data_IF_301587856635
#
_entry.id   IF_301587856635
#
_cell.length_a   1.000
_cell.length_b   1.000
_cell.length_c   1.000
_cell.angle_alpha   90.00
_cell.angle_beta   90.00
_cell.angle_gamma   90.00
#
_symmetry.space_group_name_H-M   'P 1'
#
loop_
_entity.id
_entity.type
_entity.pdbx_description
1 polymer ?
#
# COMPACT_ATOMS: atom_id res chain seq x y z
N UNK A 1 -10.46 32.25 26.56
CA UNK A 1 -8.91 31.11 26.55
C UNK A 1 -9.46 30.90 24.95
N UNK A 2 -8.25 30.69 24.17
CA UNK A 2 -8.36 30.33 22.87
C UNK A 2 -8.21 29.28 22.98
N UNK A 3 -9.38 28.28 22.25
CA UNK A 3 -10.65 27.12 21.87
C UNK A 3 -9.20 25.81 22.15
N UNK A 4 -8.09 25.96 21.38
CA UNK A 4 -7.10 25.09 21.12
C UNK A 4 -6.06 24.80 22.78
N UNK A 5 -6.03 25.99 23.49
CA UNK A 5 -5.49 25.71 24.39
C UNK A 5 -6.94 24.82 25.77
N UNK A 6 -8.03 25.10 25.78
CA UNK A 6 -8.96 23.93 26.18
C UNK A 6 -9.09 22.42 25.99
N UNK A 7 -8.65 22.38 24.92
CA UNK A 7 -8.34 21.53 23.93
C UNK A 7 -7.14 20.76 24.42
N UNK A 8 -6.40 21.07 24.53
CA UNK A 8 -4.70 20.63 24.75
C UNK A 8 -5.14 20.41 25.94
N UNK A 9 -5.55 21.13 26.99
CA UNK A 9 -5.59 20.61 29.08
C UNK A 9 -6.36 19.50 28.66
N UNK A 10 -7.46 19.50 27.69
CA UNK A 10 -7.95 17.85 28.11
C UNK A 10 -7.39 16.64 27.46
N UNK A 11 -6.61 16.82 26.39
CA UNK A 11 -5.59 15.97 25.99
C UNK A 11 -4.37 15.54 26.70
N UNK A 12 -4.13 16.94 28.16
CA UNK A 12 -3.06 16.44 28.08
C UNK A 12 -3.80 15.38 29.65
N UNK A 13 -4.57 15.66 30.29
CA UNK A 13 -5.34 15.35 31.37
C UNK A 13 -5.89 13.78 31.04
N UNK A 14 -6.33 13.48 29.54
CA UNK A 14 -7.04 11.98 28.90
C UNK A 14 -5.77 11.34 28.81
N UNK A 15 -4.73 11.47 28.57
CA UNK A 15 -3.00 11.06 28.20
C UNK A 15 -2.64 10.92 29.46
N UNK A 16 -2.76 11.27 30.76
CA UNK A 16 -2.07 11.28 31.91
C UNK A 16 -2.57 9.53 32.19
N UNK A 17 -2.24 8.66 33.37
CA UNK A 17 -2.54 7.38 34.40
C UNK A 17 -4.26 7.74 34.61
N UNK A 18 -4.08 8.96 35.43
CA UNK A 18 -5.52 8.70 35.98
C UNK A 18 -6.69 9.10 34.89
N UNK A 19 -6.33 10.21 33.86
CA UNK A 19 -7.28 10.35 32.97
C UNK A 19 -7.64 9.18 31.80
N UNK A 20 -6.79 8.74 31.59
CA UNK A 20 -7.38 7.05 30.86
C UNK A 20 -7.82 6.08 31.64
N UNK A 21 -7.30 6.02 32.95
CA UNK A 21 -8.20 5.11 33.80
C UNK A 21 -9.61 5.74 33.79
N UNK A 22 -10.15 7.18 34.39
CA UNK A 22 -11.64 7.81 33.97
C UNK A 22 -11.93 7.13 33.05
N UNK A 23 -11.47 8.10 31.51
CA UNK A 23 -11.78 7.45 30.27
C UNK A 23 -12.26 6.35 29.63
N UNK A 24 -11.65 5.64 29.92
CA UNK A 24 -12.07 4.34 30.27
C UNK A 24 -12.94 3.29 30.80
N UNK A 25 -13.06 4.15 32.29
CA UNK A 25 -14.49 3.69 33.03
C UNK A 25 -15.52 4.38 32.15
N UNK A 26 -15.18 5.61 31.66
CA UNK A 26 -16.59 6.70 31.23
C UNK A 26 -17.10 5.45 30.14
N UNK A 27 -16.06 5.12 29.19
CA UNK A 27 -16.46 4.31 27.96
C UNK A 27 -17.53 3.29 28.51
N UNK A 28 -16.51 2.23 29.50
CA UNK A 28 -17.51 1.30 29.98
C UNK A 28 -18.79 1.37 30.19
N UNK A 29 -19.06 2.52 30.91
CA UNK A 29 -20.17 2.59 31.47
C UNK A 29 -21.55 3.31 30.51
N UNK A 30 -20.74 3.89 29.20
CA UNK A 30 -21.70 4.61 27.82
C UNK A 30 -22.09 3.09 27.27
N UNK A 31 -21.64 1.67 27.44
CA UNK A 31 -21.61 0.55 26.54
C UNK A 31 -22.82 -0.64 27.21
N UNK A 32 -23.56 -1.45 26.73
CA UNK A 32 -24.26 -2.24 27.19
C UNK A 32 -23.91 -3.57 27.06
N UNK A 33 -22.58 -3.80 27.07
CA UNK A 33 -21.80 -4.67 27.10
C UNK A 33 -20.00 -4.72 27.17
N UNK A 34 -19.12 -5.46 28.33
CA UNK A 34 -18.21 -5.84 28.56
C UNK A 34 -17.10 -5.89 27.01
N UNK A 35 -16.53 -4.97 26.70
CA UNK A 35 -15.09 -5.42 25.52
C UNK A 35 -14.46 -4.39 25.20
N UNK A 36 -13.16 -4.96 25.88
CA UNK A 36 -11.89 -4.23 26.41
C UNK A 36 -11.39 -3.42 25.33
N UNK A 37 -11.75 -4.52 23.93
CA UNK A 37 -11.34 -3.95 22.68
C UNK A 37 -11.90 -2.98 22.10
N UNK A 38 -13.16 -2.73 22.50
CA UNK A 38 -14.11 -1.82 21.64
C UNK A 38 -13.66 -0.41 22.89
N UNK A 39 -13.06 -0.57 24.27
CA UNK A 39 -12.54 0.84 24.77
C UNK A 39 -11.75 1.40 24.27
N UNK A 40 -10.41 -0.04 24.49
CA UNK A 40 -9.36 0.46 24.02
C UNK A 40 -9.34 1.62 22.21
N UNK A 41 -10.35 1.01 21.57
CA UNK A 41 -10.52 1.73 20.30
C UNK A 41 -11.24 3.10 20.42
N UNK A 42 -12.16 2.92 21.31
CA UNK A 42 -12.89 4.20 21.95
C UNK A 42 -12.13 5.17 22.53
N UNK A 43 -11.20 4.97 23.71
CA UNK A 43 -10.04 5.60 24.04
C UNK A 43 -9.00 6.52 23.06
N UNK A 44 -8.30 5.56 21.93
CA UNK A 44 -7.47 6.07 21.20
C UNK A 44 -8.29 7.32 20.03
N UNK A 45 -9.52 6.57 19.68
CA UNK A 45 -10.52 7.58 19.33
C UNK A 45 -10.57 9.17 19.83
N UNK A 46 -11.11 8.64 20.89
CA UNK A 46 -10.47 10.32 22.19
C UNK A 46 -9.77 11.13 21.46
N UNK A 47 -8.52 10.38 21.87
CA UNK A 47 -6.98 10.57 21.62
C UNK A 47 -6.89 11.66 20.49
N UNK A 48 -7.24 10.89 19.19
CA UNK A 48 -7.33 11.12 18.07
C UNK A 48 -7.91 12.63 17.88
N UNK A 49 -9.57 12.38 18.09
CA UNK A 49 -10.38 13.73 18.45
C UNK A 49 -9.70 14.65 18.35
N UNK A 50 -9.15 14.69 19.63
CA UNK A 50 -8.82 16.02 20.63
C UNK A 50 -7.31 16.39 19.67
N UNK A 51 -6.34 15.62 19.15
CA UNK A 51 -5.16 15.84 18.71
C UNK A 51 -5.62 16.74 17.43
N UNK A 52 -6.45 15.99 16.77
CA UNK A 52 -6.87 16.65 14.95
C UNK A 52 -7.84 18.23 15.64
N UNK A 53 -8.41 18.25 16.60
CA UNK A 53 -9.19 19.63 16.87
C UNK A 53 -8.30 20.74 17.65
N UNK A 54 -7.20 20.30 18.33
CA UNK A 54 -6.16 21.03 18.55
C UNK A 54 -5.49 21.71 17.57
N UNK A 55 -4.67 20.82 16.82
CA UNK A 55 -4.43 21.14 15.51
C UNK A 55 -4.91 22.13 14.41
N UNK A 56 -6.47 21.79 14.46
CA UNK A 56 -7.36 22.76 13.68
C UNK A 56 -7.41 24.40 14.15
N UNK A 57 -7.94 24.11 15.72
CA UNK A 57 -8.01 25.51 16.04
C UNK A 57 -6.56 26.40 16.23
N UNK A 58 -5.43 25.89 16.78
CA UNK A 58 -4.35 26.16 16.41
C UNK A 58 -3.45 26.78 15.30
N UNK A 59 -4.26 26.11 14.28
CA UNK A 59 -3.51 26.40 12.46
C UNK A 59 -4.51 27.85 12.17
N UNK A 60 -6.06 28.23 13.27
CA UNK A 60 -6.91 29.48 13.00
C UNK A 60 -6.60 30.82 14.11
N UNK A 61 -6.59 30.25 15.15
CA UNK A 61 -6.07 31.67 16.29
C UNK A 61 -5.01 31.65 16.48
N UNK A 62 -3.87 30.99 16.52
CA UNK A 62 -2.65 31.61 16.57
C UNK A 62 -1.62 30.37 15.06
N UNK A 63 -1.55 30.53 14.29
CA UNK A 63 -0.65 30.15 13.39
C UNK A 63 0.68 30.11 13.12
N UNK A 64 1.04 31.61 14.05
CA UNK A 64 2.50 31.65 13.98
C UNK A 64 3.44 30.33 15.14
N UNK A 65 1.96 30.22 16.38
CA UNK A 65 2.31 29.41 17.05
C UNK A 65 2.22 28.00 17.31
N UNK A 66 1.23 27.83 15.93
CA UNK A 66 0.61 26.32 15.48
C UNK A 66 1.41 25.15 15.50
N UNK A 67 3.25 25.43 15.25
CA UNK A 67 4.69 24.88 15.35
C UNK A 67 4.50 24.17 16.93
N UNK A 68 4.37 24.64 17.92
CA UNK A 68 5.03 24.51 19.00
C UNK A 68 3.33 23.45 19.72
N UNK A 69 2.41 24.11 19.37
CA UNK A 69 1.27 23.18 19.62
C UNK A 69 1.49 21.76 19.26
N UNK A 70 1.93 21.60 17.99
CA UNK A 70 1.70 20.82 17.73
C UNK A 70 3.39 20.00 18.40
N UNK A 71 4.62 20.57 18.47
CA UNK A 71 5.53 20.19 19.01
C UNK A 71 5.10 19.68 20.34
N UNK A 72 4.09 20.16 21.04
CA UNK A 72 3.64 19.94 22.45
C UNK A 72 2.42 18.53 22.17
N UNK A 73 1.55 18.50 21.10
CA UNK A 73 0.89 17.30 21.11
C UNK A 73 2.22 15.96 20.43
N UNK A 74 3.21 16.11 20.15
CA UNK A 74 3.80 15.17 19.74
C UNK A 74 4.99 14.45 21.15
N UNK A 75 5.41 15.94 21.70
CA UNK A 75 5.39 15.22 23.25
C UNK A 75 5.07 14.15 23.84
N UNK A 76 3.13 14.64 24.10
CA UNK A 76 2.32 13.87 24.78
C UNK A 76 2.44 12.40 24.07
N UNK A 77 2.49 12.28 22.38
CA UNK A 77 2.00 11.07 21.63
C UNK A 77 3.16 10.21 21.86
N UNK A 78 4.19 10.75 21.94
CA UNK A 78 5.43 9.96 21.90
C UNK A 78 6.21 9.45 23.31
N UNK A 79 5.60 10.32 24.54
CA UNK A 79 5.76 9.73 25.66
C UNK A 79 4.26 9.04 26.42
N UNK A 80 3.32 8.48 25.50
CA UNK A 80 2.39 7.77 25.91
C UNK A 80 3.09 6.69 27.16
N UNK A 81 3.42 6.01 26.56
CA UNK A 81 4.10 4.97 27.43
C UNK A 81 4.71 5.59 28.83
N UNK A 82 4.85 6.43 28.93
CA UNK A 82 5.76 6.48 30.62
C UNK A 82 4.86 7.38 30.70
N UNK A 83 3.80 8.17 30.20
CA UNK A 83 2.38 9.02 31.15
C UNK A 83 1.58 8.24 31.46
N UNK A 84 1.49 6.73 30.57
CA UNK A 84 0.01 5.82 31.46
C UNK A 84 0.82 4.70 32.66
N UNK A 85 1.78 4.28 32.50
CA UNK A 85 2.00 4.20 33.76
C UNK A 85 2.69 4.10 35.12
N UNK A 86 2.03 4.08 36.35
CA UNK A 86 2.02 4.35 37.42
C UNK A 86 2.74 3.06 38.03
N UNK A 87 3.24 3.29 38.88
CA UNK A 87 3.88 2.40 40.19
C UNK A 87 2.16 2.19 41.00
N UNK A 88 2.19 0.99 41.36
CA UNK A 88 1.07 0.43 42.11
C UNK A 88 -0.18 0.40 41.61
N UNK A 89 -0.42 0.04 40.60
CA UNK A 89 -1.75 -0.30 39.34
C UNK A 89 -1.88 -1.28 39.57
N UNK A 90 -3.49 -1.58 39.28
CA UNK A 90 -4.04 -3.13 39.46
C UNK A 90 -3.78 -3.52 38.07
N UNK A 91 -3.37 -5.16 38.47
CA UNK A 91 -2.94 -6.39 37.01
C UNK A 91 -4.18 -6.00 35.87
N UNK A 92 -5.44 -5.72 36.07
CA UNK A 92 -6.29 -5.29 35.37
C UNK A 92 -6.30 -4.30 34.35
N UNK A 93 -5.95 -2.89 34.96
CA UNK A 93 -5.23 -1.47 34.55
C UNK A 93 -4.34 -1.53 33.43
N UNK A 94 -2.93 -2.21 34.90
CA UNK A 94 -1.87 -2.34 33.52
C UNK A 94 -1.96 -3.46 32.99
N UNK A 95 -2.67 -4.40 32.36
CA UNK A 95 -2.76 -5.07 31.22
C UNK A 95 -3.71 -4.18 29.94
N UNK A 96 -4.83 -3.37 30.68
CA UNK A 96 -5.61 -2.80 29.56
C UNK A 96 -4.37 -1.48 28.95
N UNK A 97 -3.64 -1.06 29.55
CA UNK A 97 -2.51 0.15 29.43
C UNK A 97 -1.50 -0.95 28.43
N UNK A 98 -1.08 -1.77 29.10
CA UNK A 98 -0.34 -2.65 27.78
C UNK A 98 -0.64 -2.55 26.40
N UNK A 99 -1.83 -3.56 26.56
CA UNK A 99 -2.62 -3.69 25.17
C UNK A 99 -2.99 -2.27 24.41
N UNK A 100 -2.89 -1.30 25.08
CA UNK A 100 -3.43 -0.03 23.95
C UNK A 100 -2.00 0.34 23.67
N UNK A 101 -1.22 0.40 24.02
CA UNK A 101 0.43 0.95 24.15
C UNK A 101 0.51 -0.09 22.67
N UNK A 102 0.59 -1.28 22.85
CA UNK A 102 1.22 -2.25 21.85
C UNK A 102 0.08 -2.50 20.52
N UNK A 103 -0.72 -1.86 20.66
CA UNK A 103 -1.96 -1.64 20.09
C UNK A 103 -1.80 -0.16 19.26
N UNK A 104 -2.90 0.38 19.57
CA UNK A 104 -3.56 2.07 19.56
C UNK A 104 -2.48 2.80 19.78
N UNK A 105 -2.03 2.88 20.63
CA UNK A 105 -0.64 3.72 21.28
C UNK A 105 -0.16 3.97 19.87
N UNK A 106 0.55 2.73 19.41
CA UNK A 106 1.67 3.10 18.37
C UNK A 106 0.80 3.66 17.31
N UNK A 107 -0.44 2.98 16.67
CA UNK A 107 -0.75 3.70 15.65
C UNK A 107 -1.32 5.16 16.08
N UNK A 108 -1.73 5.52 16.74
CA UNK A 108 -1.35 7.32 16.85
C UNK A 108 -0.59 7.59 17.06
N UNK A 109 0.79 7.48 17.31
CA UNK A 109 2.18 7.94 17.11
C UNK A 109 2.09 8.36 15.39
N UNK A 110 1.79 6.84 14.41
CA UNK A 110 1.98 7.19 13.32
C UNK A 110 1.25 7.89 12.54
N UNK A 111 -0.22 7.50 13.12
CA UNK A 111 -0.98 8.97 12.47
C UNK A 111 -0.59 10.00 12.91
N UNK A 112 0.20 10.71 13.90
CA UNK A 112 0.26 11.78 14.01
C UNK A 112 0.89 12.37 13.60
N UNK A 113 2.31 11.69 13.05
CA UNK A 113 3.36 12.64 11.55
C UNK A 113 2.26 13.08 10.73
N UNK A 114 1.33 12.01 10.02
CA UNK A 114 0.79 12.76 9.07
C UNK A 114 -0.43 13.86 9.15
N UNK A 115 -0.88 13.78 10.81
CA UNK A 115 -1.69 14.62 10.88
C UNK A 115 -0.95 16.38 10.85
N UNK A 116 0.49 16.35 11.75
CA UNK A 116 1.07 17.33 11.77
C UNK A 116 1.21 18.08 10.11
N UNK A 117 1.93 16.78 8.73
CA UNK A 117 2.17 17.53 7.46
C UNK A 117 0.37 17.43 7.03
N UNK A 118 -0.39 17.03 7.32
CA UNK A 118 -1.99 17.83 6.74
C UNK A 118 -2.28 18.76 7.31
N UNK A 119 -2.31 19.48 8.61
CA UNK A 119 -2.68 20.72 8.94
C UNK A 119 -1.66 22.01 8.47
N UNK A 120 -0.55 21.36 8.67
CA UNK A 120 0.40 22.33 8.16
C UNK A 120 0.20 22.70 6.41
N UNK A 121 0.14 21.65 5.59
CA UNK A 121 -0.45 22.09 4.92
C UNK A 121 -2.04 22.51 4.07
N UNK A 122 -2.94 22.63 5.34
CA UNK A 122 -3.71 23.31 5.46
C UNK A 122 -3.72 24.30 5.46
N UNK A 123 -2.73 24.57 6.78
CA UNK A 123 -2.47 26.46 7.25
C UNK A 123 -1.82 26.73 5.48
N UNK A 124 -0.76 26.60 5.38
CA UNK A 124 0.07 27.25 4.46
C UNK A 124 -0.35 27.00 3.09
N UNK A 125 -2.04 26.30 2.54
CA UNK A 125 -2.21 26.05 1.31
C UNK A 125 -1.31 25.25 0.52
N UNK A 126 -0.30 24.54 1.06
CA UNK A 126 0.31 23.87 0.36
C UNK A 126 -0.57 22.52 -0.34
N UNK A 127 -1.83 22.71 -0.90
CA UNK A 127 -2.63 21.50 -1.70
C UNK A 127 -2.87 22.24 -2.88
N UNK A 128 -3.70 21.60 -3.47
CA UNK A 128 -4.31 22.13 -5.20
C UNK A 128 -5.85 21.40 -5.16
N UNK A 129 -6.64 21.56 -4.94
CA UNK A 129 -8.02 21.01 -5.16
C UNK A 129 -8.11 20.54 -6.83
N UNK A 130 -7.43 20.63 -7.65
CA UNK A 130 -7.29 20.29 -9.22
C UNK A 130 -6.60 19.03 -9.41
N UNK A 131 -5.64 18.82 -8.23
CA UNK A 131 -4.84 17.95 -8.40
C UNK A 131 -5.53 16.27 -7.87
N UNK A 132 -5.78 15.41 -9.04
CA UNK A 132 -5.74 14.12 -8.69
C UNK A 132 -5.47 13.28 -7.17
N UNK A 133 -6.50 13.11 -6.54
CA UNK A 133 -5.94 12.20 -5.29
C UNK A 133 -5.59 10.65 -5.82
N UNK A 134 -5.56 10.37 -6.39
CA UNK A 134 -5.15 8.90 -6.64
C UNK A 134 -3.87 9.15 -7.20
N UNK A 135 -3.71 10.24 -7.77
CA UNK A 135 -2.38 10.01 -8.16
C UNK A 135 -1.55 10.34 -7.26
N UNK A 136 -1.68 10.83 -6.41
CA UNK A 136 -0.88 11.01 -4.89
C UNK A 136 -0.76 10.12 -4.17
N UNK A 137 -2.31 9.52 -3.77
CA UNK A 137 -2.05 8.06 -3.04
C UNK A 137 -1.13 6.90 -3.91
N UNK A 138 -1.19 6.43 -5.51
CA UNK A 138 -0.29 6.01 -5.86
C UNK A 138 1.22 6.11 -5.68
N UNK A 139 1.32 7.75 -5.72
CA UNK A 139 2.55 7.85 -5.10
C UNK A 139 3.55 7.80 -4.02
N UNK A 140 2.35 8.05 -3.19
CA UNK A 140 2.83 7.76 -1.81
C UNK A 140 2.65 5.82 -1.95
N UNK A 141 2.04 5.18 -1.76
CA UNK A 141 2.03 3.53 -2.14
C UNK A 141 3.76 3.40 -2.52
N UNK A 142 4.19 3.85 -3.00
CA UNK A 142 5.66 3.52 -3.71
C UNK A 142 6.12 4.07 -3.09
N UNK A 143 6.93 4.81 -2.16
CA UNK A 143 7.44 5.72 -0.76
C UNK A 143 7.13 5.13 0.30
N UNK A 144 5.63 4.67 0.94
CA UNK A 144 5.65 4.60 2.13
C UNK A 144 6.68 3.84 2.86
N UNK A 145 7.25 2.49 2.38
CA UNK A 145 8.66 1.72 2.82
C UNK A 145 9.80 1.88 1.96
N UNK A 146 9.84 3.13 1.60
CA UNK A 146 11.24 3.67 0.79
C UNK A 146 11.74 5.36 1.58
N UNK A 147 10.54 5.94 1.57
CA UNK A 147 10.88 7.29 2.21
C UNK A 147 9.84 7.56 3.01
N UNK A 148 9.73 7.03 4.19
CA UNK A 148 8.37 7.26 5.19
C UNK A 148 8.16 9.39 5.41
N UNK A 149 9.03 9.94 5.63
CA UNK A 149 8.93 11.25 5.39
C UNK A 149 8.05 11.66 4.35
N UNK A 150 8.34 11.64 3.18
CA UNK A 150 8.21 11.95 2.10
C UNK A 150 6.40 11.30 1.61
N UNK A 151 6.25 10.30 2.22
CA UNK A 151 5.21 9.70 1.66
C UNK A 151 4.48 10.04 2.76
N UNK A 152 4.79 10.64 4.00
CA UNK A 152 3.79 11.17 4.97
C UNK A 152 3.44 12.78 4.62
N UNK A 153 4.33 13.44 4.15
CA UNK A 153 3.96 14.95 3.74
C UNK A 153 2.71 14.85 2.48
N UNK A 154 3.11 13.75 1.34
CA UNK A 154 2.22 13.94 0.50
C UNK A 154 0.97 13.48 0.84
N UNK A 155 0.52 12.21 1.96
CA UNK A 155 -0.52 12.32 2.60
C UNK A 155 -1.13 13.46 2.89
N UNK A 156 -0.24 13.92 3.98
CA UNK A 156 -0.77 14.72 4.81
C UNK A 156 -1.49 15.98 3.83
N UNK A 157 -1.06 16.19 2.58
CA UNK A 157 -1.85 16.84 1.07
C UNK A 157 -2.82 16.34 1.13
N UNK A 158 -2.93 15.22 0.86
CA UNK A 158 -4.28 14.51 0.48
C UNK A 158 -5.28 14.92 1.74
N UNK A 159 -4.72 14.77 2.99
CA UNK A 159 -5.52 14.95 4.00
C UNK A 159 -6.34 16.07 3.81
N UNK A 160 -5.06 17.23 3.90
CA UNK A 160 -6.28 18.83 3.41
C UNK A 160 -7.08 18.81 2.68
N UNK A 161 -6.69 18.33 1.48
CA UNK A 161 -7.61 18.35 0.31
C UNK A 161 -9.02 17.72 0.62
N UNK A 162 -8.81 16.47 1.71
CA UNK A 162 -9.97 16.06 1.79
C UNK A 162 -10.31 16.66 3.05
N UNK A 163 -10.22 17.63 3.97
CA UNK A 163 -10.94 18.37 4.79
C UNK A 163 -11.19 19.66 4.24
N UNK A 164 -11.05 20.01 2.78
CA UNK A 164 -11.94 20.95 1.74
C UNK A 164 -12.53 19.73 0.74
N UNK A 165 -12.89 18.48 1.13
CA UNK A 165 -14.24 18.26 0.79
C UNK A 165 -13.65 17.07 -0.65
N UNK A 166 -12.58 17.27 -1.20
CA UNK A 166 -11.67 16.43 -2.19
C UNK A 166 -12.04 15.06 -1.76
N UNK A 167 -12.93 13.81 -2.57
CA UNK A 167 -13.29 12.51 -2.62
C UNK A 167 -11.64 12.07 -2.14
N UNK A 168 -11.94 10.87 -1.22
CA UNK A 168 -11.38 10.14 -1.55
C UNK A 168 -11.56 8.47 -1.66
N UNK A 169 -11.37 7.39 -2.80
CA UNK A 169 -12.20 6.46 -3.51
C UNK A 169 -11.98 5.84 -2.37
N UNK A 170 -13.33 4.75 -2.10
CA UNK A 170 -13.16 3.99 -1.14
C UNK A 170 -12.26 2.45 -1.43
N UNK A 171 -12.05 2.29 -2.73
CA UNK A 171 -11.07 1.68 -3.64
C UNK A 171 -9.88 1.21 -2.68
N UNK A 172 -9.37 2.67 -2.25
CA UNK A 172 -7.95 2.68 -1.56
C UNK A 172 -7.67 2.24 -0.18
N UNK A 173 -8.99 1.86 0.61
CA UNK A 173 -8.79 1.07 1.76
C UNK A 173 -8.40 -0.67 1.54
N UNK A 174 -9.39 -0.34 0.08
CA UNK A 174 -8.81 -2.30 -0.26
C UNK A 174 -7.18 -2.46 -0.44
N UNK A 175 -7.17 -1.47 -1.80
CA UNK A 175 -5.58 -2.17 -2.34
C UNK A 175 -4.56 -0.94 -1.74
N UNK A 176 -4.85 -0.42 -0.95
CA UNK A 176 -3.53 0.06 0.30
C UNK A 176 -2.38 -0.67 0.12
N UNK A 177 -1.58 -0.63 0.71
CA UNK A 177 -0.53 -1.31 1.70
C UNK A 177 -0.61 -0.86 3.60
N UNK A 178 -0.29 -2.19 4.10
CA UNK A 178 -0.93 -2.10 5.15
C UNK A 178 -0.43 -0.53 6.25
N UNK A 179 0.78 0.50 5.84
CA UNK A 179 1.21 1.49 6.67
C UNK A 179 0.34 2.52 5.55
N UNK A 180 0.30 2.33 4.65
CA UNK A 180 -0.99 3.63 3.96
C UNK A 180 -1.93 3.38 4.43
N UNK A 181 -2.69 1.94 4.32
CA UNK A 181 -4.32 1.85 5.00
C UNK A 181 -4.45 2.69 6.28
N UNK A 182 -3.47 2.48 7.59
CA UNK A 182 -3.70 2.93 8.47
C UNK A 182 -3.38 4.44 8.63
N UNK A 183 -2.67 4.78 7.57
CA UNK A 183 -2.37 6.13 7.71
C UNK A 183 -3.70 7.18 6.94
N UNK A 184 -4.06 6.69 5.96
CA UNK A 184 -5.49 7.04 5.41
C UNK A 184 -6.91 6.70 6.24
N UNK A 185 -7.05 5.79 6.77
CA UNK A 185 -8.08 5.70 8.00
C UNK A 185 -7.84 6.46 9.02
N UNK A 186 -6.80 7.07 9.36
CA UNK A 186 -6.63 8.04 10.30
C UNK A 186 -7.19 9.77 9.47
N UNK A 187 -6.51 9.93 8.25
CA UNK A 187 -7.26 10.82 7.66
C UNK A 187 -9.07 11.00 7.54
N UNK A 188 -9.04 9.98 7.23
CA UNK A 188 -10.89 9.70 7.08
C UNK A 188 -11.54 9.90 8.27
N UNK A 189 -10.87 9.17 9.63
CA UNK A 189 -11.13 9.70 10.97
C UNK A 189 -11.52 11.03 11.32
N UNK A 190 -10.50 11.82 10.66
CA UNK A 190 -10.29 13.05 11.14
C UNK A 190 -11.97 14.09 10.15
N UNK A 191 -11.69 13.28 8.97
CA UNK A 191 -12.84 13.87 8.35
C UNK A 191 -14.22 13.87 8.69
N UNK A 192 -14.18 12.92 9.40
CA UNK A 192 -15.43 12.01 9.55
C UNK A 192 -16.00 12.94 11.12
N UNK A 193 -14.62 13.35 12.19
CA UNK A 193 -15.06 13.98 13.02
C UNK A 193 -15.63 15.14 12.72
N UNK A 194 -14.81 16.21 11.80
CA UNK A 194 -15.07 17.50 11.50
C UNK A 194 -16.36 17.40 10.58
N UNK A 195 -16.90 16.43 9.95
CA UNK A 195 -18.29 16.09 9.50
C UNK A 195 -19.51 16.06 10.58
N UNK A 196 -19.43 14.97 11.69
CA UNK A 196 -20.12 15.12 12.63
C UNK A 196 -20.75 16.08 13.46
N UNK A 197 -19.14 16.85 13.84
CA UNK A 197 -19.21 18.25 14.17
C UNK A 197 -20.24 19.72 14.09
N UNK A 198 -21.21 19.47 14.86
CA UNK A 198 -22.26 20.24 14.62
C UNK A 198 -21.93 21.54 14.36
N UNK A 199 -20.57 22.19 14.64
CA UNK A 199 -20.25 23.30 14.83
C UNK A 199 -18.99 24.08 13.65
N UNK A 200 -18.98 22.38 13.02
CA UNK A 200 -18.33 22.84 11.39
C UNK A 200 -18.89 22.89 10.66
N UNK A 201 -18.91 23.86 9.74
CA UNK A 201 -19.15 24.14 8.08
C UNK A 201 -18.47 22.73 7.28
N UNK A 202 -18.66 21.29 7.26
CA UNK A 202 -18.03 20.84 6.63
C UNK A 202 -18.55 20.74 4.96
N UNK A 203 -17.98 20.55 4.09
CA UNK A 203 -16.49 20.84 4.20
C UNK A 203 -15.78 22.13 4.45
N UNK A 204 -14.31 22.64 5.08
CA UNK A 204 -14.04 23.57 5.47
C UNK A 204 -14.00 24.07 4.58
N UNK A 205 -13.78 25.48 4.68
CA UNK A 205 -13.03 26.46 3.56
C UNK A 205 -11.28 26.57 3.76
N UNK A 206 -10.87 27.29 2.70
CA UNK A 206 -9.50 27.70 2.59
C UNK A 206 -9.32 28.61 4.45
N UNK A 207 -7.88 28.25 5.17
CA UNK A 207 -7.79 28.55 6.58
C UNK A 207 -7.50 29.84 6.84
N UNK A 208 -7.44 30.87 5.99
CA UNK A 208 -7.73 32.80 5.82
C UNK A 208 -9.07 33.01 5.66
N UNK A 209 -10.05 32.09 5.00
CA UNK A 209 -11.36 32.26 5.35
C UNK A 209 -12.38 31.73 6.77
N UNK A 210 -11.44 30.57 6.82
CA UNK A 210 -11.87 29.66 8.25
C UNK A 210 -12.05 30.65 9.26
N UNK A 211 -10.35 31.36 9.32
CA UNK A 211 -10.01 32.76 10.08
C UNK A 211 -10.70 33.56 10.45
N UNK A 212 -11.48 34.30 9.04
CA UNK A 212 -12.46 35.03 9.15
C UNK A 212 -13.79 34.68 9.56
N UNK A 213 -14.12 33.95 9.36
CA UNK A 213 -15.35 33.12 9.91
C UNK A 213 -15.18 33.41 11.69
N UNK A 214 -14.30 32.60 12.04
CA UNK A 214 -14.31 32.38 13.79
C UNK A 214 -12.89 34.14 14.21
N UNK A 215 -13.13 34.97 13.61
CA UNK A 215 -12.60 35.87 14.57
C UNK A 215 -13.73 36.06 15.90
N UNK A 216 -12.28 36.59 17.22
CA UNK A 216 -13.37 37.05 18.53
C UNK A 216 -14.75 37.78 18.63
N UNK A 217 -14.77 38.35 17.62
CA UNK A 217 -16.36 38.98 17.38
C UNK A 217 -17.03 38.14 17.39
N UNK A 218 -17.19 36.98 16.40
CA UNK A 218 -18.54 36.17 16.43
C UNK A 218 -18.37 35.18 17.33
N UNK A 219 -19.96 34.96 17.94
CA UNK A 219 -20.18 34.26 18.95
C UNK A 219 -19.29 33.22 18.89
N UNK A 220 -18.94 33.19 20.18
CA UNK A 220 -18.09 31.56 20.21
C UNK A 220 -19.46 30.05 20.56
N UNK A 221 -19.11 29.18 19.66
CA UNK A 221 -19.64 28.03 19.93
C UNK A 221 -18.72 27.42 21.02
N UNK A 222 -19.71 26.59 22.19
CA UNK A 222 -19.55 25.94 22.86
C UNK A 222 -19.03 24.91 22.46
N UNK A 223 -18.27 24.09 22.57
CA UNK A 223 -17.77 22.50 21.89
C UNK A 223 -18.14 21.32 23.27
N UNK A 224 -19.21 21.12 22.45
CA UNK A 224 -19.29 20.06 24.29
C UNK A 224 -18.63 18.80 23.38
N UNK A 225 -17.62 18.60 24.16
CA UNK A 225 -16.80 17.08 23.84
C UNK A 225 -16.84 16.17 24.97
N UNK A 226 -18.02 16.12 25.73
CA UNK A 226 -18.75 15.08 26.33
C UNK A 226 -19.83 14.77 25.16
N UNK A 227 -20.64 15.72 24.37
CA UNK A 227 -21.65 15.21 23.37
C UNK A 227 -20.52 14.52 22.29
N UNK A 228 -19.31 14.71 21.65
CA UNK A 228 -18.83 14.48 20.65
C UNK A 228 -18.06 13.08 21.19
N UNK A 229 -17.67 12.61 22.84
CA UNK A 229 -17.68 11.70 23.04
C UNK A 229 -18.32 10.46 22.64
N UNK A 230 -19.94 10.40 22.60
CA UNK A 230 -21.34 9.88 22.42
C UNK A 230 -21.38 9.90 21.04
N UNK A 231 -20.84 10.69 19.90
CA UNK A 231 -21.54 10.61 18.68
C UNK A 231 -20.46 9.38 17.65
N UNK A 232 -19.22 8.42 18.25
CA UNK A 232 -18.66 7.74 17.38
C UNK A 232 -19.51 6.85 17.28
N UNK A 233 -18.90 6.43 15.80
CA UNK A 233 -19.22 5.11 15.05
C UNK A 233 -17.54 4.94 14.92
N UNK A 234 -17.06 3.25 15.44
CA UNK A 234 -16.22 2.63 15.33
C UNK A 234 -16.12 2.34 13.47
N UNK A 235 -15.32 3.34 12.66
CA UNK A 235 -15.38 2.50 11.43
C UNK A 235 -15.13 1.36 11.18
N UNK A 236 -16.02 0.77 10.53
CA UNK A 236 -15.53 -0.78 9.87
C UNK A 236 -14.28 -0.96 8.94
N UNK A 237 -13.47 -1.63 8.59
CA UNK A 237 -12.34 -1.64 7.99
C UNK A 237 -12.76 -1.35 6.35
N UNK A 238 -13.61 -1.08 5.92
CA UNK A 238 -14.32 -1.21 4.57
C UNK A 238 -14.98 0.15 4.48
N UNK A 239 -15.01 1.40 5.60
CA UNK A 239 -16.11 2.59 5.49
C UNK A 239 -15.45 3.35 5.10
N UNK A 240 -15.79 3.93 4.09
CA UNK A 240 -14.83 5.51 3.70
C UNK A 240 -16.25 6.58 4.46
N UNK A 241 -15.98 7.42 4.71
CA UNK A 241 -16.99 8.48 5.29
C UNK A 241 -18.16 8.65 4.44
N UNK A 242 -19.05 8.69 4.80
CA UNK A 242 -20.47 9.00 3.38
C UNK A 242 -20.41 10.73 3.10
N UNK A 243 -19.56 11.57 3.78
CA UNK A 243 -19.76 12.90 4.11
C UNK A 243 -18.75 13.29 2.46
N UNK A 244 -17.47 12.30 2.16
CA UNK A 244 -16.87 12.61 0.97
C UNK A 244 -17.79 12.51 -0.37
N UNK A 245 -17.14 13.29 -1.25
CA UNK A 245 -17.27 12.58 -2.82
C UNK A 245 -17.46 11.70 -3.33
N UNK A 246 -18.25 11.16 -3.60
CA UNK A 246 -18.34 9.37 -3.86
C UNK A 246 -18.48 9.95 -5.53
N UNK A 247 -17.87 9.28 -6.62
CA UNK A 247 -18.20 9.51 -7.84
C UNK A 247 -18.90 7.88 -8.28
N UNK A 248 -19.50 8.29 -9.56
CA UNK A 248 -20.25 6.95 -9.76
C UNK A 248 -19.62 5.74 -9.98
N UNK A 249 -17.74 5.48 -10.38
CA UNK A 249 -17.52 4.87 -10.61
C UNK A 249 -16.52 4.03 -9.64
N UNK A 250 -16.92 4.49 -8.52
CA UNK A 250 -16.67 3.95 -7.21
C UNK A 250 -17.24 2.56 -6.88
N UNK A 251 -18.39 2.54 -6.93
CA UNK A 251 -18.67 1.13 -6.66
C UNK A 251 -18.56 0.17 -7.69
N UNK A 252 -18.24 0.67 -9.13
CA UNK A 252 -17.56 0.01 -10.42
C UNK A 252 -16.53 -0.84 -9.96
N UNK A 253 -15.53 0.49 -9.09
CA UNK A 253 -14.25 -0.22 -8.60
C UNK A 253 -14.28 -1.15 -7.92
N UNK A 254 -14.81 -1.15 -6.53
CA UNK A 254 -15.42 -2.22 -5.50
C UNK A 254 -15.37 -3.00 -5.93
N UNK A 255 -16.47 -3.43 -7.14
CA UNK A 255 -17.04 -4.50 -8.52
C UNK A 255 -15.29 -5.69 -8.64
N UNK A 256 -14.42 -4.94 -8.96
CA UNK A 256 -12.98 -5.93 -8.81
C UNK A 256 -12.55 -6.81 -8.44
N UNK A 257 -12.80 -6.05 -7.23
CA UNK A 257 -12.57 -7.24 -5.60
C UNK A 257 -14.01 -7.99 -5.73
N UNK A 258 -14.71 -8.65 -5.65
CA UNK A 258 -15.89 -9.54 -6.18
C UNK A 258 -15.55 -11.35 -6.55
N UNK A 259 -15.68 -11.51 -6.03
CA UNK A 259 -15.77 -13.30 -6.39
C UNK A 259 -16.21 -13.44 -7.91
N UNK A 260 -15.73 -13.19 -8.95
CA UNK A 260 -16.09 -13.22 -10.15
C UNK A 260 -15.23 -12.27 -11.25
N UNK A 261 -16.38 -12.34 -12.91
CA UNK A 261 -15.70 -11.56 -13.97
C UNK A 261 -16.56 -10.29 -13.64
N UNK A 262 -16.03 -9.30 -13.67
CA UNK A 262 -16.76 -7.84 -14.11
C UNK A 262 -18.10 -8.15 -15.13
N UNK A 263 -18.84 -7.37 -14.80
CA UNK A 263 -20.63 -7.54 -15.38
C UNK A 263 -20.11 -6.43 -16.61
N UNK A 264 -20.56 -6.94 -17.48
CA UNK A 264 -20.19 -5.97 -18.70
C UNK A 264 -20.36 -4.66 -19.06
N UNK A 265 -21.72 -4.28 -18.04
CA UNK A 265 -22.15 -3.07 -17.92
C UNK A 265 -21.01 -2.53 -16.83
N UNK A 266 -20.67 -2.87 -15.49
CA UNK A 266 -19.69 -2.62 -15.26
C UNK A 266 -18.07 -2.24 -15.98
N UNK A 267 -17.73 -2.96 -16.45
CA UNK A 267 -16.90 -3.03 -17.24
C UNK A 267 -16.53 -2.02 -18.64
N UNK A 268 -17.91 -1.56 -19.12
CA UNK A 268 -18.14 -0.27 -20.19
C UNK A 268 -18.03 0.95 -19.58
N UNK A 269 -18.81 1.13 -18.17
CA UNK A 269 -18.49 2.32 -17.35
C UNK A 269 -16.92 2.23 -16.49
N UNK A 270 -16.80 1.18 -16.46
CA UNK A 270 -14.62 2.17 -16.20
C UNK A 270 -14.14 2.28 -17.48
N UNK A 271 -14.27 1.29 -18.45
CA UNK A 271 -13.85 1.52 -19.87
C UNK A 271 -13.88 3.06 -20.12
N UNK A 272 -15.25 3.64 -19.95
CA UNK A 272 -15.50 5.33 -20.48
C UNK A 272 -14.76 6.01 -19.20
N UNK A 273 -14.55 5.62 -18.25
CA UNK A 273 -13.92 6.83 -17.14
C UNK A 273 -12.86 6.84 -17.71
N UNK A 274 -11.95 5.81 -18.20
CA UNK A 274 -10.66 6.02 -18.92
C UNK A 274 -9.32 6.47 -17.50
N UNK A 275 -9.10 7.63 -17.70
CA UNK A 275 -7.48 7.95 -16.98
C UNK A 275 -8.33 8.58 -15.90
N UNK A 276 -9.52 8.74 -15.39
CA UNK A 276 -9.97 8.58 -14.19
C UNK A 276 -9.66 7.63 -13.37
N UNK A 277 -9.72 6.65 -13.42
CA UNK A 277 -9.38 5.42 -12.54
C UNK A 277 -7.76 4.62 -12.91
N UNK A 278 -6.56 4.80 -13.89
CA UNK A 278 -5.73 5.04 -14.05
C UNK A 278 -4.66 4.55 -13.03
N UNK A 279 -4.81 5.72 -12.05
CA UNK A 279 -3.64 5.59 -10.88
C UNK A 279 -4.00 4.64 -9.82
N UNK A 280 -5.35 3.94 -9.82
CA UNK A 280 -6.07 3.28 -9.21
C UNK A 280 -6.11 1.61 -9.86
N UNK A 281 -6.06 1.70 -10.97
CA UNK A 281 -5.78 0.21 -11.44
C UNK A 281 -4.25 0.02 -11.57
N UNK A 282 -3.33 0.85 -11.72
CA UNK A 282 -2.10 0.53 -11.50
C UNK A 282 -1.54 0.67 -10.02
N UNK A 283 -2.32 0.97 -9.39
CA UNK A 283 -1.88 1.00 -8.06
C UNK A 283 -2.77 -0.82 -7.54
N UNK A 284 -3.39 -1.20 -8.08
CA UNK A 284 -4.04 -2.18 -7.87
C UNK A 284 -3.14 -3.28 -8.37
N UNK A 285 -1.85 -3.18 -9.44
CA UNK A 285 -1.14 -4.18 -9.71
C UNK A 285 0.44 -4.09 -9.20
N UNK A 286 0.08 -2.99 -8.23
CA UNK A 286 1.84 -2.62 -7.78
C UNK A 286 1.73 -3.20 -6.07
N UNK A 287 0.28 -3.81 -5.54
CA UNK A 287 0.25 -4.25 -4.23
C UNK A 287 0.32 -5.72 -4.60
N UNK A 288 1.35 -6.51 -4.44
CA UNK A 288 0.93 -7.94 -4.50
C UNK A 288 0.69 -8.27 -3.28
N UNK A 289 0.39 -7.92 -2.14
CA UNK A 289 -0.34 -8.82 -1.38
C UNK A 289 -1.83 -9.26 -1.71
N UNK A 290 -2.41 -8.63 -2.91
CA UNK A 290 -3.81 -9.03 -3.52
C UNK A 290 -3.42 -10.06 -4.36
N UNK A 291 -2.34 -10.45 -4.58
CA UNK A 291 -1.89 -11.89 -5.87
C UNK A 291 -1.46 -12.82 -4.93
N UNK A 292 -1.19 -12.94 -3.41
CA UNK A 292 -0.62 -14.03 -2.71
C UNK A 292 -1.17 -15.09 -3.34
N UNK A 293 -1.02 -16.14 -3.59
CA UNK A 293 -1.67 -17.39 -3.54
C UNK A 293 -2.22 -17.97 -2.15
N UNK A 294 -3.19 -17.48 -1.46
CA UNK A 294 -3.36 -17.86 0.22
C UNK A 294 -4.90 -18.76 -0.79
N UNK A 295 -5.44 -19.41 1.15
CA UNK A 295 -6.35 -20.64 0.61
C UNK A 295 -7.52 -19.81 -0.24
N UNK A 296 -7.65 -18.63 -0.37
CA UNK A 296 -8.75 -17.86 -1.12
C UNK A 296 -8.73 -17.27 -2.31
N UNK A 297 -8.09 -18.58 -3.20
CA UNK A 297 -7.33 -17.85 -4.15
C UNK A 297 -8.18 -17.61 -5.21
N UNK A 298 -9.42 -18.04 -5.04
CA UNK A 298 -10.48 -17.71 -6.19
C UNK A 298 -10.87 -16.20 -6.67
N UNK A 299 -10.39 -15.32 -5.42
CA UNK A 299 -11.04 -13.80 -5.40
C UNK A 299 -9.59 -12.98 -5.81
N UNK A 300 -8.32 -13.52 -5.65
CA UNK A 300 -7.47 -12.52 -6.03
C UNK A 300 -7.09 -12.81 -7.40
N UNK A 301 -7.41 -14.37 -7.95
CA UNK A 301 -7.58 -14.62 -9.67
C UNK A 301 -8.20 -13.61 -10.40
N UNK A 302 -9.64 -13.31 -9.88
CA UNK A 302 -10.21 -12.51 -10.62
C UNK A 302 -9.92 -11.07 -10.58
N UNK A 303 -9.57 -10.43 -9.57
CA UNK A 303 -9.11 -9.68 -9.04
C UNK A 303 -8.14 -8.82 -10.32
N UNK A 304 -7.34 -10.13 -10.89
CA UNK A 304 -5.97 -9.78 -12.01
C UNK A 304 -6.94 -9.99 -13.19
N UNK A 305 -7.51 -10.99 -13.26
CA UNK A 305 -8.45 -10.99 -14.20
C UNK A 305 -9.17 -9.69 -14.93
N UNK A 306 -9.89 -9.63 -14.00
CA UNK A 306 -10.89 -8.05 -14.39
C UNK A 306 -9.70 -7.29 -14.79
N UNK A 307 -9.02 -6.70 -14.34
CA UNK A 307 -7.91 -5.48 -14.25
C UNK A 307 -7.26 -5.88 -15.39
N UNK A 308 -6.52 -6.68 -15.44
CA UNK A 308 -5.71 -6.98 -16.83
C UNK A 308 -6.52 -6.77 -18.67
N UNK A 309 -7.99 -7.10 -17.82
CA UNK A 309 -8.89 -7.31 -19.06
C UNK A 309 -9.91 -5.58 -19.27
N UNK A 310 -9.63 -4.82 -18.10
CA UNK A 310 -9.40 -3.49 -18.17
C UNK A 310 -8.50 -2.64 -19.18
N UNK A 311 -7.17 -3.57 -18.69
CA UNK A 311 -5.86 -2.29 -19.40
C UNK A 311 -5.76 -2.94 -20.60
N UNK A 312 -6.18 -3.96 -21.49
CA UNK A 312 -6.37 -4.09 -22.81
C UNK A 312 -6.96 -3.43 -22.94
N UNK A 313 -7.73 -2.71 -22.92
CA UNK A 313 -8.70 -1.78 -23.78
C UNK A 313 -8.21 -0.53 -23.44
N UNK A 314 -8.04 0.35 -22.30
CA UNK A 314 -7.66 1.54 -21.61
C UNK A 314 -6.44 2.03 -22.62
N UNK A 315 -5.24 0.49 -22.59
CA UNK A 315 -4.05 0.93 -22.97
C UNK A 315 -2.83 1.77 -22.55
N UNK A 316 -2.80 1.80 -21.24
CA UNK A 316 -1.96 2.80 -20.66
C UNK A 316 -0.85 2.64 -21.12
N UNK A 317 0.56 3.84 -20.59
CA UNK A 317 1.91 2.79 -21.29
C UNK A 317 2.80 2.45 -20.32
N UNK A 318 2.11 2.82 -18.79
CA UNK A 318 2.73 2.31 -17.56
C UNK A 318 2.33 1.11 -17.19
N UNK A 319 1.28 0.35 -18.19
CA UNK A 319 0.57 -0.93 -17.74
C UNK A 319 1.75 -1.87 -18.13
N UNK A 320 2.96 -2.05 -18.91
CA UNK A 320 3.82 -2.67 -19.20
C UNK A 320 5.15 -2.63 -18.00
N UNK A 321 5.63 -2.08 -17.84
CA UNK A 321 6.57 -1.54 -16.56
C UNK A 321 6.03 -1.68 -15.39
N UNK A 322 4.66 -1.38 -15.06
CA UNK A 322 4.37 -2.13 -13.52
C UNK A 322 3.90 -4.15 -13.64
N UNK A 323 3.48 -4.14 -14.96
CA UNK A 323 3.56 -5.65 -15.09
C UNK A 323 4.80 -6.80 -15.12
N UNK A 324 5.69 -5.95 -15.53
CA UNK A 324 7.28 -6.35 -15.40
C UNK A 324 7.67 -6.62 -13.96
N UNK A 325 7.04 -5.29 -13.33
CA UNK A 325 7.72 -5.42 -11.71
C UNK A 325 6.50 -6.42 -11.08
N UNK A 326 5.22 -6.13 -11.40
CA UNK A 326 4.16 -7.54 -10.42
C UNK A 326 4.99 -8.71 -10.72
N UNK A 327 5.71 -9.20 -11.99
CA UNK A 327 6.23 -10.57 -12.46
C UNK A 327 7.33 -11.08 -11.86
N UNK A 328 8.07 -9.96 -11.19
CA UNK A 328 8.98 -9.89 -10.86
C UNK A 328 9.15 -10.27 -9.16
N UNK A 329 7.28 -9.87 -8.42
CA UNK A 329 6.85 -10.51 -7.36
C UNK A 329 6.25 -11.18 -6.62
N UNK A 330 5.60 -11.93 -7.86
CA UNK A 330 5.10 -13.10 -8.15
C UNK A 330 5.55 -14.39 -7.72
N UNK A 331 5.20 -15.18 -6.94
CA UNK A 331 6.04 -17.09 -7.42
C UNK A 331 6.46 -16.95 -8.58
N UNK A 332 7.14 -17.61 -8.82
CA UNK A 332 6.95 -18.27 -10.45
C UNK A 332 6.56 -19.54 -10.38
N UNK A 333 5.18 -19.51 -11.58
CA UNK A 333 4.77 -20.68 -11.53
C UNK A 333 3.38 -20.88 -11.17
N UNK A 334 3.41 -19.80 -10.17
CA UNK A 334 1.32 -18.89 -9.55
C UNK A 334 0.88 -19.14 -10.94
N UNK A 335 -0.62 -18.94 -10.34
CA UNK A 335 -1.56 -18.71 -11.70
C UNK A 335 -1.42 -17.02 -11.60
N UNK A 336 -1.35 -16.68 -10.76
CA UNK A 336 -0.90 -14.91 -11.37
C UNK A 336 0.31 -14.62 -12.17
N UNK A 337 1.35 -15.24 -11.77
CA UNK A 337 2.72 -15.50 -12.64
C UNK A 337 2.27 -15.61 -14.02
N UNK A 338 1.61 -16.90 -14.20
CA UNK A 338 1.08 -17.27 -16.12
C UNK A 338 0.69 -16.38 -16.42
N UNK A 339 -0.74 -15.39 -15.68
CA UNK A 339 -1.68 -14.51 -16.38
C UNK A 339 -0.98 -13.33 -16.71
N UNK A 340 0.29 -12.90 -15.87
CA UNK A 340 1.01 -11.69 -16.37
C UNK A 340 2.20 -12.07 -16.92
N UNK A 341 2.21 -13.40 -16.96
CA UNK A 341 3.09 -13.59 -18.43
C UNK A 341 2.46 -13.70 -19.59
N UNK A 342 1.40 -14.04 -19.75
CA UNK A 342 0.53 -14.50 -20.86
C UNK A 342 0.21 -13.28 -21.37
N UNK A 343 0.00 -11.97 -20.49
CA UNK A 343 -0.24 -10.61 -20.87
C UNK A 343 0.96 -9.71 -21.77
N UNK A 344 2.11 -10.21 -20.98
CA UNK A 344 3.10 -9.40 -21.25
C UNK A 344 3.32 -10.07 -22.90
N UNK A 345 3.04 -10.98 -22.83
CA UNK A 345 3.62 -12.14 -24.01
C UNK A 345 2.70 -11.50 -25.48
N UNK A 346 1.57 -11.51 -25.40
CA UNK A 346 0.56 -10.48 -26.26
C UNK A 346 1.12 -9.13 -27.03
N UNK A 347 2.30 -8.66 -25.63
CA UNK A 347 3.02 -7.18 -26.20
C UNK A 347 4.48 -7.52 -26.22
N UNK A 348 4.65 -8.49 -26.59
CA UNK A 348 6.19 -9.28 -26.66
C UNK A 348 7.19 -8.26 -26.79
N UNK A 349 7.22 -7.37 -28.06
CA UNK A 349 8.16 -6.59 -27.95
C UNK A 349 8.19 -5.21 -27.54
N UNK A 350 7.04 -4.93 -26.95
CA UNK A 350 7.45 -3.54 -25.86
C UNK A 350 8.02 -4.09 -24.67
N UNK A 351 7.31 -5.23 -24.33
CA UNK A 351 7.85 -5.49 -23.02
C UNK A 351 8.97 -6.47 -22.78
N UNK A 352 9.36 -6.81 -24.45
CA UNK A 352 10.83 -7.11 -24.75
C UNK A 352 12.07 -6.09 -24.15
N UNK A 353 11.33 -5.01 -25.01
CA UNK A 353 12.20 -3.44 -24.83
C UNK A 353 12.42 -3.06 -23.16
N UNK A 354 11.22 -2.88 -22.51
CA UNK A 354 11.13 -2.78 -21.14
C UNK A 354 11.67 -3.55 -20.39
N UNK A 355 11.53 -4.87 -20.73
CA UNK A 355 12.11 -5.60 -19.65
C UNK A 355 13.98 -5.85 -19.75
N UNK A 356 14.23 -5.65 -21.16
CA UNK A 356 15.85 -5.15 -21.02
C UNK A 356 16.42 -4.24 -20.55
N UNK A 357 15.72 -2.79 -20.75
CA UNK A 357 16.17 -1.80 -20.09
C UNK A 357 16.02 -1.68 -18.66
N UNK A 358 15.21 -2.58 -18.18
CA UNK A 358 14.95 -2.88 -16.73
C UNK A 358 16.00 -3.63 -15.93
N UNK A 359 16.53 -4.59 -16.70
CA UNK A 359 17.75 -5.28 -16.42
C UNK A 359 19.17 -4.71 -16.78
N UNK A 360 19.47 -3.42 -17.40
CA UNK A 360 20.44 -2.87 -17.58
C UNK A 360 20.29 -2.00 -16.01
N UNK A 361 19.36 -1.96 -15.17
CA UNK A 361 19.73 -0.44 -13.83
C UNK A 361 20.24 -1.90 -13.17
N UNK A 362 20.94 -1.08 -12.08
CA UNK A 362 21.91 -1.12 -10.94
C UNK A 362 21.46 -1.93 -10.12
N UNK A 363 20.46 -1.91 -9.47
CA UNK A 363 20.11 -1.95 -8.67
C UNK A 363 18.71 -3.13 -8.01
N UNK A 364 18.62 -4.39 -9.28
CA UNK A 364 18.07 -5.55 -9.70
C UNK A 364 18.46 -7.19 -8.85
N UNK A 365 17.60 -7.61 -7.91
CA UNK A 365 17.83 -8.74 -7.18
C UNK A 365 18.29 -9.72 -7.91
N UNK A 366 18.78 -10.72 -7.62
CA UNK A 366 18.83 -12.02 -8.74
C UNK A 366 17.51 -12.82 -8.81
N UNK A 367 16.65 -12.67 -8.25
CA UNK A 367 15.35 -13.24 -8.50
C UNK A 367 14.61 -12.23 -9.32
N UNK A 368 14.35 -11.14 -8.99
CA UNK A 368 14.26 -10.24 -9.96
C UNK A 368 14.78 -10.25 -11.87
N UNK A 369 15.86 -10.25 -11.71
CA UNK A 369 16.36 -10.35 -12.72
C UNK A 369 15.98 -12.09 -13.21
N UNK A 370 15.80 -13.25 -12.91
CA UNK A 370 15.35 -14.32 -13.14
C UNK A 370 14.20 -14.57 -13.59
N UNK A 371 13.13 -13.63 -13.11
CA UNK A 371 11.66 -13.35 -13.25
C UNK A 371 11.60 -12.63 -14.88
N UNK A 372 12.60 -12.06 -15.35
CA UNK A 372 12.45 -11.36 -16.63
C UNK A 372 13.49 -12.08 -17.24
N UNK A 373 14.72 -12.74 -16.95
CA UNK A 373 14.90 -13.62 -17.91
C UNK A 373 13.63 -14.99 -18.40
N UNK A 374 12.85 -15.52 -17.39
CA UNK A 374 12.35 -16.41 -17.84
C UNK A 374 11.55 -15.91 -19.17
N UNK A 375 10.95 -14.37 -18.83
CA UNK A 375 10.18 -14.07 -19.71
C UNK A 375 10.43 -13.74 -21.46
N UNK A 376 11.97 -12.85 -21.10
CA UNK A 376 12.98 -12.98 -22.27
C UNK A 376 13.41 -14.29 -23.00
N UNK A 377 13.60 -15.01 -22.43
CA UNK A 377 13.54 -16.24 -23.03
C UNK A 377 12.49 -17.40 -23.82
N UNK A 378 11.74 -16.60 -23.77
CA UNK A 378 10.09 -16.88 -24.70
C UNK A 378 10.31 -16.18 -25.73
N UNK A 379 10.55 -14.73 -25.77
CA UNK A 379 10.76 -13.47 -26.92
C UNK A 379 12.32 -12.97 -27.69
N UNK A 380 13.04 -12.94 -26.78
CA UNK A 380 14.51 -12.66 -27.15
C UNK A 380 15.94 -13.58 -26.80
N UNK A 381 15.49 -14.91 -26.96
CA UNK A 381 16.86 -15.80 -26.42
C UNK A 381 17.84 -15.73 -26.68
N UNK A 382 18.34 -14.95 -27.36
CA UNK A 382 19.65 -14.71 -27.76
C UNK A 382 20.63 -13.81 -26.64
N UNK A 383 19.17 -12.97 -25.84
CA UNK A 383 19.76 -11.79 -25.17
C UNK A 383 19.94 -12.27 -23.42
N UNK A 384 19.17 -13.45 -23.25
CA UNK A 384 19.23 -14.05 -21.58
C UNK A 384 20.45 -14.36 -21.40
N UNK A 385 21.42 -15.37 -22.19
CA UNK A 385 22.68 -15.61 -21.28
C UNK A 385 23.65 -14.65 -21.25
N UNK A 386 24.10 -13.80 -21.87
CA UNK A 386 25.00 -12.54 -21.68
C UNK A 386 24.27 -12.09 -19.69
N UNK A 387 23.53 -11.57 -19.72
CA UNK A 387 22.59 -11.20 -18.39
C UNK A 387 22.36 -12.36 -17.54
N UNK A 388 22.55 -13.77 -17.80
CA UNK A 388 22.86 -14.83 -16.89
C UNK A 388 24.26 -14.97 -16.33
N UNK A 389 24.94 -14.43 -17.18
CA UNK A 389 26.47 -14.81 -16.30
C UNK A 389 26.81 -13.55 -15.98
N UNK A 390 25.94 -12.58 -16.13
CA UNK A 390 26.32 -10.98 -15.21
C UNK A 390 26.02 -11.45 -13.48
N UNK A 391 25.02 -12.15 -13.93
CA UNK A 391 24.40 -12.60 -12.41
C UNK A 391 25.04 -13.77 -11.89
N UNK A 392 25.96 -14.37 -12.64
CA UNK A 392 26.57 -14.86 -11.55
C UNK A 392 27.60 -14.47 -10.54
N UNK A 393 27.79 -13.31 -11.00
CA UNK A 393 28.60 -12.60 -10.24
C UNK A 393 28.13 -11.55 -9.19
N UNK A 394 26.85 -11.64 -9.03
CA UNK A 394 25.76 -10.92 -7.72
C UNK A 394 25.33 -12.44 -6.83
N UNK A 395 25.38 -13.50 -7.02
CA UNK A 395 25.37 -14.71 -6.50
C UNK A 395 25.53 -14.62 -5.37
N UNK A 396 24.46 -14.78 -3.76
CA UNK A 396 25.14 -15.41 -2.31
C UNK A 396 24.98 -16.35 -1.88
N UNK A 397 23.95 -16.48 -2.50
CA UNK A 397 23.32 -18.31 -1.97
C UNK A 397 23.15 -19.37 -2.57
N UNK A 398 23.18 -20.90 -2.20
CA UNK A 398 23.21 -21.92 -2.85
C UNK A 398 21.77 -22.06 -3.56
N UNK A 399 20.74 -21.52 -3.27
CA UNK A 399 19.10 -21.57 -3.84
C UNK A 399 19.31 -20.47 -4.99
N UNK A 400 20.14 -19.38 -4.94
CA UNK A 400 19.99 -18.69 -6.36
C UNK A 400 21.27 -19.13 -7.04
N UNK A 401 22.09 -19.79 -6.74
CA UNK A 401 23.24 -20.45 -7.79
C UNK A 401 22.47 -21.53 -8.51
N UNK A 402 21.79 -22.22 -7.90
CA UNK A 402 20.52 -23.65 -8.50
C UNK A 402 19.87 -22.74 -9.41
N UNK A 403 18.81 -21.30 -8.81
CA UNK A 403 18.22 -20.73 -9.89
C UNK A 403 19.21 -20.51 -11.16
N UNK A 404 20.07 -19.66 -10.97
CA UNK A 404 20.91 -19.66 -12.24
C UNK A 404 21.08 -20.42 -13.11
N UNK A 405 22.28 -21.79 -12.40
CA UNK A 405 22.35 -22.46 -12.91
C UNK A 405 20.68 -23.14 -14.31
N UNK A 406 19.92 -23.76 -13.25
CA UNK A 406 19.01 -23.74 -14.33
C UNK A 406 18.10 -22.86 -15.19
N UNK A 407 18.51 -21.51 -15.44
CA UNK A 407 18.08 -20.74 -16.13
C UNK A 407 19.48 -21.13 -17.21
N UNK A 408 20.68 -21.22 -16.99
CA UNK A 408 21.82 -21.37 -18.01
C UNK A 408 21.77 -22.56 -18.65
N UNK A 409 21.06 -23.81 -18.39
CA UNK A 409 20.44 -24.82 -18.59
C UNK A 409 19.68 -24.74 -20.03
N UNK A 410 18.22 -23.90 -18.88
CA UNK A 410 17.38 -23.89 -20.32
C UNK A 410 17.57 -22.84 -21.52
N UNK A 411 18.47 -21.56 -21.23
CA UNK A 411 19.22 -21.51 -22.55
C UNK A 411 19.55 -21.84 -23.88
N UNK A 412 20.34 -23.60 -23.19
CA UNK A 412 20.83 -24.61 -24.42
C UNK A 412 21.86 -23.58 -25.06
N UNK A 413 22.51 -22.78 -24.29
CA UNK A 413 23.85 -22.53 -24.97
C UNK A 413 25.09 -23.35 -24.61
N UNK A 414 25.74 -23.53 -25.43
CA UNK A 414 26.88 -24.24 -25.30
C UNK A 414 28.17 -23.39 -24.26
N UNK A 415 27.73 -21.97 -24.79
CA UNK A 415 29.34 -21.14 -23.81
C UNK A 415 28.27 -21.37 -22.25
N UNK A 416 27.38 -22.00 -22.22
CA UNK A 416 27.28 -22.25 -20.07
C UNK A 416 28.07 -23.60 -19.52
N UNK A 417 28.38 -24.15 -20.47
CA UNK A 417 29.25 -25.58 -20.02
C UNK A 417 30.26 -25.14 -18.99
N UNK A 418 31.13 -24.57 -19.55
CA UNK A 418 32.34 -23.71 -18.44
C UNK A 418 31.90 -23.23 -17.38
N UNK A 419 30.64 -22.48 -17.32
CA UNK A 419 30.01 -21.43 -16.13
C UNK A 419 29.57 -22.74 -15.33
N UNK A 420 28.80 -23.84 -15.49
CA UNK A 420 27.69 -24.50 -15.28
C UNK A 420 28.95 -25.63 -14.58
N UNK A 421 29.92 -25.98 -14.93
CA UNK A 421 30.74 -26.75 -14.18
C UNK A 421 31.17 -25.93 -13.25
N UNK A 422 31.54 -24.48 -13.08
CA UNK A 422 32.37 -23.50 -12.15
C UNK A 422 31.19 -23.99 -10.73
N UNK A 423 29.63 -23.48 -11.38
CA UNK A 423 28.94 -23.51 -10.64
C UNK A 423 28.92 -25.03 -9.64
N UNK A 424 28.71 -25.99 -10.37
CA UNK A 424 28.81 -27.39 -10.10
C UNK A 424 30.00 -27.90 -9.03
N UNK A 425 31.36 -27.17 -9.16
CA UNK A 425 32.05 -27.49 -8.21
C UNK A 425 31.64 -26.40 -7.09
N UNK A 426 31.60 -25.14 -6.75
CA UNK A 426 31.22 -24.41 -5.94
C UNK A 426 30.01 -24.91 -4.86
N UNK A 427 28.60 -25.83 -5.84
CA UNK A 427 27.86 -26.69 -4.82
C UNK A 427 27.95 -27.55 -4.46
N UNK A 428 29.12 -28.22 -5.20
CA UNK A 428 29.51 -29.80 -4.46
C UNK A 428 29.64 -29.65 -2.47
N UNK A 429 29.74 -28.91 -1.94
CA UNK A 429 29.96 -29.16 -0.67
C UNK A 429 28.28 -28.15 -0.14
N UNK A 430 27.31 -27.83 -1.27
CA UNK A 430 25.98 -27.69 -0.40
C UNK A 430 24.94 -29.08 -0.18
N UNK A 431 24.21 -28.67 0.66
CA UNK A 431 22.99 -29.86 1.06
C UNK A 431 22.36 -30.25 -0.14
N UNK A 432 22.15 -29.40 -1.26
CA UNK A 432 21.61 -29.92 -2.78
C UNK A 432 22.72 -30.91 -3.57
N UNK A 433 23.95 -31.21 -3.39
CA UNK A 433 25.28 -31.77 -4.22
C UNK A 433 24.76 -32.92 -4.44
N UNK A 434 23.61 -33.91 -3.99
CA UNK A 434 23.55 -34.98 -4.80
C UNK A 434 22.59 -34.47 -5.97
N UNK A 435 21.20 -33.00 -6.02
CA UNK A 435 20.66 -32.50 -6.96
C UNK A 435 21.68 -32.22 -8.24
N UNK A 436 22.58 -31.40 -7.51
CA UNK A 436 23.55 -30.67 -8.45
C UNK A 436 24.08 -31.54 -9.17
N UNK A 437 24.74 -32.77 -8.99
CA UNK A 437 25.67 -33.43 -9.89
C UNK A 437 24.49 -34.21 -10.89
N UNK A 438 23.26 -34.89 -10.61
CA UNK A 438 22.21 -35.44 -11.25
C UNK A 438 22.14 -34.26 -12.48
N UNK A 439 21.74 -32.28 -11.77
CA UNK A 439 21.34 -31.87 -12.49
C UNK A 439 22.62 -31.53 -13.79
N UNK A 440 23.77 -31.58 -13.41
CA UNK A 440 25.39 -31.19 -14.13
C UNK A 440 25.15 -32.44 -15.32
N UNK A 441 24.50 -33.42 -14.97
CA UNK A 441 25.15 -34.64 -15.40
C UNK A 441 23.70 -34.43 -16.83
N UNK A 442 22.52 -34.41 -16.01
CA UNK A 442 21.04 -33.73 -17.32
C UNK A 442 21.62 -32.67 -17.99
N UNK A 443 22.41 -31.40 -17.54
CA UNK A 443 23.01 -30.60 -18.34
C UNK A 443 23.43 -30.83 -19.91
N UNK A 444 24.67 -31.48 -19.55
CA UNK A 444 25.96 -32.28 -20.25
C UNK A 444 25.01 -32.93 -20.96
N UNK A 445 24.36 -33.93 -20.77
CA UNK A 445 23.33 -34.37 -22.27
C UNK A 445 22.76 -34.09 -22.98
N UNK A 446 21.81 -32.83 -22.23
CA UNK A 446 21.12 -31.56 -23.17
C UNK A 446 21.97 -31.21 -23.52
N UNK A 447 23.06 -30.48 -23.43
CA UNK A 447 23.60 -29.65 -24.13
C UNK A 447 24.50 -30.66 -25.42
N UNK A 448 25.23 -31.70 -25.21
CA UNK A 448 25.47 -32.93 -26.45
C UNK A 448 24.19 -32.89 -27.72
N UNK A 449 23.12 -33.71 -26.92
CA UNK A 449 22.10 -33.76 -27.59
C UNK A 449 21.26 -32.24 -28.54
N UNK A 450 21.42 -31.12 -27.85
CA UNK A 450 20.85 -29.93 -28.55
C UNK A 450 21.37 -29.41 -29.82
N UNK A 451 22.85 -29.60 -29.58
CA UNK A 451 23.40 -29.30 -30.84
C UNK A 451 22.82 -29.97 -32.28
N UNK A 452 22.49 -31.45 -32.31
CA UNK A 452 21.61 -32.21 -33.63
C UNK A 452 20.10 -31.65 -33.59
N UNK A 453 19.20 -31.09 -32.71
CA UNK A 453 18.71 -30.76 -32.19
C UNK A 453 17.45 -29.81 -32.80
N UNK A 454 18.22 -28.71 -32.87
CA UNK A 454 17.27 -27.54 -33.25
C UNK A 454 16.40 -27.13 -34.65
N UNK A 455 17.10 -27.72 -35.86
CA UNK A 455 16.35 -27.95 -37.06
C UNK A 455 15.24 -29.08 -36.95
N UNK A 456 15.00 -30.08 -36.11
CA UNK A 456 13.75 -30.75 -36.04
C UNK A 456 12.58 -30.66 -35.52
N UNK A 457 12.79 -29.50 -34.36
CA UNK A 457 11.61 -29.21 -33.16
C UNK A 457 11.04 -28.59 -34.13
N UNK A 458 11.11 -27.34 -34.61
CA UNK A 458 10.23 -26.11 -35.21
C UNK A 458 9.68 -26.55 -36.71
N UNK A 459 10.26 -28.03 -37.13
CA UNK A 459 9.83 -28.59 -38.61
C UNK A 459 8.72 -29.55 -38.21
N UNK A 460 8.35 -30.15 -36.59
CA UNK A 460 6.80 -31.09 -36.41
C UNK A 460 6.16 -30.54 -35.80
N UNK A 461 5.90 -29.26 -34.91
CA UNK A 461 4.95 -28.24 -34.91
C UNK A 461 4.56 -27.93 -36.02
N UNK A 462 4.96 -27.63 -36.75
CA UNK A 462 4.63 -26.92 -38.09
C UNK A 462 3.84 -28.11 -39.42
N UNK A 463 4.22 -29.35 -38.52
CA UNK A 463 3.42 -30.07 -39.56
C UNK A 463 2.61 -31.50 -39.24
N UNK A 464 1.53 -30.56 -38.18
CA UNK A 464 1.09 -31.55 -36.85
C UNK A 464 -0.58 -30.22 -37.24
N UNK A 465 0.08 -29.01 -37.48
CA UNK A 465 -1.33 -28.13 -37.41
C UNK A 465 -1.70 -28.40 -39.02
N UNK A 466 -0.98 -28.66 -39.96
CA UNK A 466 -1.80 -29.04 -41.12
C UNK A 466 -2.95 -30.54 -41.45
N UNK A 467 -2.45 -31.28 -40.17
CA UNK A 467 -3.23 -32.69 -40.12
C UNK A 467 -4.62 -32.58 -39.24
N UNK A 468 -4.85 -31.86 -38.86
CA UNK A 468 -6.24 -31.42 -38.09
C UNK A 468 -6.91 -30.34 -38.11
N UNK A 469 -7.67 -30.23 -39.62
CA UNK A 469 -8.64 -29.56 -40.01
C UNK A 469 -10.10 -30.34 -39.22
#
# INVERSE_FOLDING_TARGET
MERYREIMEELEYITDHDGFVETCLDLRDSMYFYDRGLIIAGYASSVEMLMSFAMFWAVLEAPEQSREVFDRIGEIVYNLESRLRADDVTMDVSAMIETFLQTSGWVLSQRFIVFRHMFEAYRDNRYSLEENPDRLLREIQNLVEKDTDRAAELLGRVGAMALRGAGVRPVWLVIARPRLQMWLRGVLGVIQNFAAASHFSFPVDAADRERQKWRPDAGKPVVDLKAFRNLRYPMMPSDTPNVLRREAVDDCLLELFAAGPLREETKGRLIAAGDAIKDVLLAVLATEELFEDRDDASSSRWVLTNVLGLLRELKYPETIPTLLGLLCRVAPGSASYTQVLEFLLDHREEAAEAAADKLKGDYLSVEEALALTDFLSRVRPGEVYPVLIKLLDKVTTWDEQLAVARSLIQTGDIRAIPHLRKLGMALADSPYRRVVQEFLAYASRQMRNGSRGNRRVLGKVRGMRRVNG
#
